data_IF_190793589169
#
_entry.id   IF_190793589169
#
_cell.length_a   1.000
_cell.length_b   1.000
_cell.length_c   1.000
_cell.angle_alpha   90.00
_cell.angle_beta   90.00
_cell.angle_gamma   90.00
#
_symmetry.space_group_name_H-M   'P 1'
#
loop_
_entity.id
_entity.type
_entity.pdbx_description
1 polymer ?
#
# COMPACT_ATOMS: atom_id res chain seq x y z
N UNK A 1 45.63 52.93 20.86
CA UNK A 1 45.46 53.48 22.35
C UNK A 1 44.67 52.91 23.06
N UNK A 2 45.60 52.11 23.94
CA UNK A 2 46.63 52.51 25.54
C UNK A 2 45.01 52.09 26.61
N UNK A 3 44.16 51.25 27.25
CA UNK A 3 45.73 50.51 28.18
C UNK A 3 44.51 49.93 29.14
N UNK A 4 45.38 47.84 29.43
CA UNK A 4 44.78 47.83 30.69
C UNK A 4 45.78 48.12 31.72
N UNK A 5 46.07 47.54 32.61
CA UNK A 5 45.54 46.76 33.61
C UNK A 5 45.27 46.72 35.13
N UNK A 6 45.09 45.45 35.82
CA UNK A 6 44.91 45.63 37.39
C UNK A 6 44.87 44.57 37.96
N UNK A 7 45.60 44.21 37.94
CA UNK A 7 46.39 42.87 39.16
C UNK A 7 45.38 43.47 41.19
N UNK A 8 44.57 42.54 41.59
CA UNK A 8 44.78 42.12 42.84
C UNK A 8 44.67 40.70 43.54
N UNK A 9 45.39 40.32 44.16
CA UNK A 9 45.69 39.39 44.69
C UNK A 9 45.58 39.40 46.33
N UNK A 10 44.41 38.55 47.08
CA UNK A 10 44.67 38.41 48.46
C UNK A 10 44.81 37.40 49.20
N UNK A 11 45.71 36.54 49.47
CA UNK A 11 45.81 35.47 50.29
C UNK A 11 44.47 35.63 52.00
N UNK A 12 44.19 34.36 52.03
CA UNK A 12 44.17 33.92 53.42
C UNK A 12 43.13 32.68 54.12
N UNK A 13 43.63 31.56 54.10
CA UNK A 13 43.47 30.98 55.21
C UNK A 13 42.79 29.52 55.12
N UNK A 14 43.46 28.54 55.66
CA UNK A 14 43.25 26.88 55.55
C UNK A 14 42.03 27.24 57.00
N UNK A 15 41.13 26.16 56.23
CA UNK A 15 40.26 25.34 57.81
C UNK A 15 39.96 23.89 57.37
N UNK A 16 40.51 23.32 58.04
CA UNK A 16 40.55 21.37 57.66
C UNK A 16 39.15 21.42 58.22
N UNK A 17 38.07 20.56 57.22
CA UNK A 17 37.37 20.10 57.95
C UNK A 17 37.41 18.25 57.39
N UNK A 18 37.46 17.49 57.99
CA UNK A 18 36.94 16.21 57.86
C UNK A 18 35.96 16.05 57.22
N UNK A 19 36.32 15.37 56.33
CA UNK A 19 35.11 14.77 54.95
C UNK A 19 35.11 13.18 55.78
N UNK A 20 33.58 12.77 55.53
CA UNK A 20 32.59 11.34 55.99
C UNK A 20 32.44 11.40 54.40
N UNK A 21 33.36 10.15 54.30
CA UNK A 21 33.48 9.80 53.07
C UNK A 21 31.90 8.36 52.82
N UNK A 22 31.24 8.89 53.39
CA UNK A 22 30.09 8.06 52.30
C UNK A 22 30.29 6.97 51.11
N UNK A 23 30.64 5.89 51.90
CA UNK A 23 30.66 4.55 50.84
C UNK A 23 29.17 4.22 50.05
N UNK A 24 28.50 5.20 49.04
CA UNK A 24 27.28 4.33 48.14
C UNK A 24 27.87 3.42 48.02
N UNK A 25 27.55 2.13 48.44
CA UNK A 25 27.80 0.56 47.53
C UNK A 25 26.69 0.86 46.76
N UNK A 26 27.64 0.76 45.46
CA UNK A 26 26.39 0.02 44.30
C UNK A 26 26.07 -0.86 44.30
N UNK A 27 24.79 -1.36 44.49
CA UNK A 27 23.75 -2.29 44.13
C UNK A 27 23.83 -2.73 42.80
N UNK A 28 24.64 -4.21 42.41
CA UNK A 28 24.41 -4.69 41.20
C UNK A 28 23.21 -4.49 40.36
N UNK A 29 23.09 -3.69 39.36
CA UNK A 29 21.33 -3.93 38.71
C UNK A 29 21.58 -5.29 38.18
N UNK A 30 20.25 -5.80 38.21
CA UNK A 30 19.71 -7.14 37.99
C UNK A 30 20.01 -6.94 36.45
N UNK A 31 21.13 -8.00 35.64
CA UNK A 31 20.89 -8.13 34.72
C UNK A 31 19.86 -8.38 33.85
N UNK A 32 19.61 -7.64 32.64
CA UNK A 32 18.17 -8.07 31.95
C UNK A 32 18.50 -9.22 31.47
N UNK A 33 18.31 -10.62 31.93
CA UNK A 33 18.41 -11.79 31.21
C UNK A 33 17.70 -11.30 29.73
N UNK A 34 17.93 -12.01 28.47
CA UNK A 34 17.29 -12.18 27.43
C UNK A 34 15.88 -12.47 27.79
N UNK A 35 15.29 -11.10 26.95
CA UNK A 35 13.18 -11.72 27.10
C UNK A 35 13.11 -12.54 26.55
N UNK A 36 12.34 -13.61 27.52
CA UNK A 36 11.37 -14.81 27.50
C UNK A 36 11.01 -14.65 25.43
N UNK A 37 11.86 -16.04 24.82
CA UNK A 37 11.87 -16.03 23.43
C UNK A 37 10.00 -16.50 23.02
N UNK A 38 9.41 -15.55 22.37
CA UNK A 38 7.88 -15.18 22.44
C UNK A 38 7.72 -16.79 21.74
N UNK A 39 6.43 -17.29 22.34
CA UNK A 39 6.13 -18.56 22.46
C UNK A 39 5.73 -18.57 20.80
N UNK A 40 5.62 -19.61 19.84
CA UNK A 40 4.65 -20.08 18.80
C UNK A 40 3.46 -20.11 19.44
N UNK A 41 2.33 -19.28 18.53
CA UNK A 41 1.14 -19.55 18.36
C UNK A 41 0.28 -20.27 16.98
N UNK A 42 -0.35 -21.08 17.88
CA UNK A 42 -1.35 -21.89 16.67
C UNK A 42 -2.51 -21.29 16.70
N UNK A 43 -3.31 -21.18 15.51
CA UNK A 43 -4.31 -20.97 14.86
C UNK A 43 -5.06 -22.38 14.10
N UNK A 44 -6.15 -22.52 14.95
CA UNK A 44 -6.60 -24.12 14.40
C UNK A 44 -8.03 -24.04 14.08
N UNK A 45 -8.78 -24.94 13.10
CA UNK A 45 -9.78 -24.65 12.93
C UNK A 45 -10.69 -24.01 11.79
N UNK A 46 -9.97 -22.97 11.47
CA UNK A 46 -10.44 -22.09 10.38
C UNK A 46 -10.42 -22.72 8.44
N UNK A 47 -11.26 -22.01 7.58
CA UNK A 47 -10.79 -22.28 6.88
C UNK A 47 -9.86 -21.16 5.92
N UNK A 48 -9.07 -21.93 5.41
CA UNK A 48 -7.54 -21.10 5.17
C UNK A 48 -7.48 -20.85 3.39
N UNK A 49 -7.66 -19.67 2.68
CA UNK A 49 -7.20 -19.13 1.46
C UNK A 49 -5.27 -18.87 1.66
N UNK A 50 -5.06 -19.28 0.93
CA UNK A 50 -3.20 -19.51 1.41
C UNK A 50 -2.92 -18.14 0.15
N UNK A 51 -3.71 -17.38 -1.25
CA UNK A 51 -3.60 -16.38 -1.49
C UNK A 51 -2.90 -16.92 -3.00
N UNK A 52 -2.29 -17.83 -3.16
CA UNK A 52 -1.65 -18.64 -3.96
C UNK A 52 -3.01 -19.28 -5.28
N UNK A 53 -3.83 -18.86 -5.18
CA UNK A 53 -4.92 -19.43 -6.24
C UNK A 53 -5.40 -21.16 -5.83
N UNK A 54 -4.27 -21.60 -5.19
CA UNK A 54 -5.18 -22.76 -5.06
C UNK A 54 -6.48 -23.19 -4.41
N UNK A 55 -6.71 -24.20 -4.16
CA UNK A 55 -8.40 -24.67 -2.68
C UNK A 55 -8.05 -24.17 -1.31
N UNK A 56 -9.06 -23.69 -0.98
CA UNK A 56 -9.01 -23.50 0.03
C UNK A 56 -9.15 -24.59 1.03
N UNK A 57 -7.83 -24.50 2.29
CA UNK A 57 -7.77 -25.97 2.97
C UNK A 57 -8.96 -25.82 4.74
N UNK A 58 -9.50 -26.62 4.27
CA UNK A 58 -11.11 -26.71 5.29
C UNK A 58 -10.16 -26.91 6.35
N UNK A 59 -10.90 -26.43 7.59
CA UNK A 59 -10.34 -26.65 8.61
C UNK A 59 -8.74 -26.59 9.36
N UNK A 60 -7.91 -25.88 8.71
CA UNK A 60 -6.62 -25.81 8.66
C UNK A 60 -6.06 -25.16 10.19
N UNK A 61 -4.60 -25.61 10.37
CA UNK A 61 -3.85 -25.22 11.25
C UNK A 61 -2.49 -24.63 10.64
N UNK A 62 -2.31 -23.68 11.41
CA UNK A 62 -1.33 -22.81 11.04
C UNK A 62 -0.25 -22.50 12.59
N UNK A 63 0.67 -22.48 12.38
CA UNK A 63 1.83 -22.25 13.40
C UNK A 63 2.77 -21.02 13.21
N UNK A 64 2.69 -20.24 13.95
CA UNK A 64 3.10 -18.57 14.24
C UNK A 64 4.59 -18.64 14.86
N UNK A 65 5.73 -18.60 14.13
CA UNK A 65 6.52 -18.25 15.64
C UNK A 65 8.07 -17.22 14.76
N UNK A 66 8.06 -16.21 15.58
CA UNK A 66 8.84 -14.88 15.40
C UNK A 66 8.65 -14.20 14.35
N UNK A 67 7.28 -14.42 14.13
CA UNK A 67 6.51 -13.41 12.92
C UNK A 67 6.63 -13.77 10.88
N UNK A 68 7.03 -15.47 11.40
CA UNK A 68 6.55 -16.35 10.09
C UNK A 68 5.62 -17.32 10.46
N UNK A 69 5.16 -17.69 9.04
CA UNK A 69 4.47 -19.21 9.36
C UNK A 69 5.61 -20.16 9.26
N UNK A 70 5.58 -21.43 10.33
CA UNK A 70 6.74 -22.24 10.49
C UNK A 70 6.02 -24.04 9.75
N UNK A 71 4.52 -23.50 10.10
CA UNK A 71 3.88 -25.19 9.81
C UNK A 71 2.43 -24.21 9.27
N UNK A 72 1.85 -24.91 7.58
CA UNK A 72 0.35 -24.97 7.61
C UNK A 72 0.65 -25.82 6.79
N UNK A 73 -0.78 -26.66 7.35
CA UNK A 73 -2.03 -27.23 6.60
C UNK A 73 -3.38 -27.75 6.86
N UNK A 74 -3.65 -28.95 6.86
CA UNK A 74 -5.20 -29.35 7.36
C UNK A 74 -5.09 -29.53 9.04
N UNK A 75 -6.07 -29.50 9.80
CA UNK A 75 -5.95 -29.99 10.79
C UNK A 75 -5.62 -31.01 11.09
N UNK A 76 -4.95 -31.68 12.28
CA UNK A 76 -4.42 -33.21 12.32
C UNK A 76 -3.13 -33.61 11.76
N UNK A 77 -2.90 -32.41 10.52
CA UNK A 77 -1.67 -32.84 9.78
C UNK A 77 -0.53 -32.18 9.59
N UNK A 78 -0.72 -31.01 11.29
CA UNK A 78 0.33 -30.34 11.32
C UNK A 78 1.09 -30.48 12.95
N UNK A 79 2.31 -30.61 12.94
CA UNK A 79 2.91 -30.89 14.42
C UNK A 79 2.93 -29.05 14.78
N UNK A 80 2.47 -29.33 16.16
CA UNK A 80 2.09 -28.38 17.08
C UNK A 80 3.02 -28.45 18.58
N UNK A 81 4.00 -27.56 18.14
CA UNK A 81 5.09 -27.39 19.61
C UNK A 81 4.48 -27.28 21.01
N UNK A 82 4.79 -28.28 21.94
CA UNK A 82 4.44 -28.08 22.58
C UNK A 82 3.79 -26.84 24.04
N UNK A 83 5.18 -25.58 23.41
CA UNK A 83 5.03 -24.59 24.64
C UNK A 83 4.08 -23.97 23.62
N UNK A 84 3.03 -23.90 22.55
CA UNK A 84 2.33 -23.31 21.70
C UNK A 84 1.07 -22.33 22.46
N UNK A 85 1.41 -20.98 21.90
CA UNK A 85 -0.48 -20.67 22.52
C UNK A 85 -1.00 -20.55 21.49
N UNK A 86 -2.89 -21.78 22.28
CA UNK A 86 -3.66 -21.85 20.86
C UNK A 86 -5.13 -21.02 20.77
N UNK A 87 -5.18 -20.71 19.58
CA UNK A 87 -6.11 -19.65 19.09
C UNK A 87 -7.07 -20.74 18.62
N UNK A 88 -8.28 -20.68 18.69
CA UNK A 88 -9.25 -21.23 17.81
C UNK A 88 -10.25 -19.97 17.23
N UNK A 89 -10.11 -20.50 15.95
CA UNK A 89 -10.26 -19.88 14.97
C UNK A 89 -11.53 -20.21 14.37
N UNK A 90 -12.06 -21.65 14.70
CA UNK A 90 -13.67 -22.78 14.25
C UNK A 90 -14.18 -21.70 13.94
N UNK A 91 -15.09 -22.12 12.05
CA UNK A 91 -15.62 -21.19 11.65
C UNK A 91 -15.57 -19.85 10.99
N UNK A 92 -13.94 -19.31 11.32
CA UNK A 92 -13.96 -17.95 10.92
C UNK A 92 -12.78 -18.39 9.20
N UNK A 93 -12.60 -17.61 8.56
CA UNK A 93 -11.77 -17.71 7.34
C UNK A 93 -10.43 -16.73 7.33
N UNK A 94 -9.43 -17.99 7.02
CA UNK A 94 -8.02 -16.80 6.77
C UNK A 94 -7.77 -16.82 5.44
N UNK A 95 -6.73 -15.36 5.31
CA UNK A 95 -5.98 -15.56 4.22
C UNK A 95 -5.29 -14.22 4.00
N UNK A 96 -4.45 -14.23 3.57
CA UNK A 96 -3.08 -13.31 3.25
C UNK A 96 -3.51 -12.05 3.76
N UNK A 97 -2.97 -10.97 4.04
CA UNK A 97 -3.22 -10.11 3.99
C UNK A 97 -3.07 -8.89 3.04
N UNK A 98 -3.74 -8.08 2.48
CA UNK A 98 -3.89 -7.66 0.94
C UNK A 98 -2.38 -6.46 0.99
N UNK A 99 -2.52 -6.10 -0.34
CA UNK A 99 -1.59 -5.65 -0.96
C UNK A 99 -2.19 -4.66 -2.11
N UNK A 100 -2.02 -3.34 -1.36
CA UNK A 100 -1.76 -1.84 -2.75
C UNK A 100 -1.14 -1.40 -3.64
N UNK A 101 -1.10 -2.32 -4.81
CA UNK A 101 -0.15 -2.36 -5.51
C UNK A 101 0.10 -0.76 -6.23
N UNK A 102 -0.80 0.17 -5.75
CA UNK A 102 -1.03 1.38 -6.63
C UNK A 102 -1.78 2.52 -6.15
N UNK A 103 -0.98 3.40 -4.87
CA UNK A 103 -1.81 5.05 -4.36
C UNK A 103 -0.65 5.75 -4.39
N UNK A 104 -0.96 6.94 -3.83
CA UNK A 104 -0.62 8.16 -3.55
C UNK A 104 -0.56 8.50 -2.51
N UNK A 105 0.42 7.92 -1.19
CA UNK A 105 0.62 7.85 0.17
C UNK A 105 0.93 9.08 1.03
N UNK A 106 0.13 9.90 1.58
CA UNK A 106 0.90 10.94 2.01
C UNK A 106 0.48 12.40 2.18
N UNK A 107 -0.46 12.37 1.16
CA UNK A 107 -0.68 14.17 0.23
C UNK A 107 -2.32 14.20 1.10
N UNK A 108 -3.16 13.12 0.99
CA UNK A 108 -4.59 13.66 1.53
C UNK A 108 -4.73 13.73 2.92
N UNK A 109 -5.10 14.65 3.97
CA UNK A 109 -5.45 14.37 5.32
C UNK A 109 -6.74 15.83 5.70
N UNK A 110 -8.00 14.21 5.81
CA UNK A 110 -9.21 15.09 6.13
C UNK A 110 -9.54 15.62 4.58
N UNK A 111 -10.03 17.33 4.95
CA UNK A 111 -10.33 18.11 3.96
C UNK A 111 -9.22 18.82 2.95
N UNK A 112 -8.00 18.30 3.65
CA UNK A 112 -7.11 18.63 1.87
C UNK A 112 -6.35 17.72 1.87
N UNK A 113 -5.73 18.09 0.46
CA UNK A 113 -4.83 17.53 -0.47
C UNK A 113 -3.49 18.30 -0.75
N UNK A 114 -1.98 17.85 -0.39
CA UNK A 114 -1.06 18.88 -1.03
C UNK A 114 0.33 18.48 -0.36
N UNK A 115 1.37 19.05 -0.42
CA UNK A 115 2.26 18.84 -0.66
C UNK A 115 2.48 19.23 1.25
N UNK A 116 1.57 19.87 1.89
CA UNK A 116 2.06 20.61 3.01
C UNK A 116 1.20 19.38 4.23
N UNK A 117 0.83 18.24 3.67
CA UNK A 117 0.62 16.81 4.73
C UNK A 117 1.28 15.82 3.92
N UNK A 118 2.34 16.00 3.31
CA UNK A 118 3.22 15.25 2.60
C UNK A 118 4.45 15.34 4.02
N UNK A 119 3.96 14.76 5.27
CA UNK A 119 4.74 14.48 6.42
C UNK A 119 5.20 13.25 7.06
N UNK A 120 5.95 12.89 8.21
CA UNK A 120 6.38 11.84 8.60
C UNK A 120 4.47 11.04 9.34
N UNK A 121 3.85 12.03 9.87
CA UNK A 121 2.99 11.55 11.00
C UNK A 121 1.68 10.93 9.82
N UNK A 122 1.50 12.01 8.74
CA UNK A 122 0.31 11.65 7.84
C UNK A 122 0.51 10.37 7.01
N UNK A 123 2.15 9.88 6.49
CA UNK A 123 2.47 9.08 5.44
C UNK A 123 2.21 7.76 7.02
N UNK A 124 2.41 7.82 8.09
CA UNK A 124 2.43 6.50 9.22
C UNK A 124 0.63 6.34 9.36
N UNK A 125 0.07 7.28 9.65
CA UNK A 125 -1.58 7.60 9.76
C UNK A 125 -1.72 6.98 8.61
N UNK A 126 -1.36 6.94 7.29
CA UNK A 126 -1.73 5.89 6.06
C UNK A 126 -1.23 4.74 6.06
N UNK A 127 0.00 4.59 6.65
CA UNK A 127 0.15 2.89 7.00
C UNK A 127 -0.71 2.33 7.71
N UNK A 128 -0.96 3.07 8.86
CA UNK A 128 -2.04 2.62 10.16
C UNK A 128 -3.38 2.63 9.46
N UNK A 129 -4.03 3.00 8.76
CA UNK A 129 -5.62 2.62 8.54
C UNK A 129 -5.36 1.48 7.17
N UNK A 130 -4.03 1.40 6.57
CA UNK A 130 -3.66 0.27 5.93
C UNK A 130 -3.95 -1.25 6.73
N UNK A 131 -3.36 -0.64 7.78
CA UNK A 131 -3.14 -2.53 8.60
C UNK A 131 -4.27 -2.54 9.42
N UNK A 132 -5.16 -1.53 9.84
CA UNK A 132 -6.35 -1.38 10.16
C UNK A 132 -7.46 -2.27 9.17
N UNK A 133 -7.17 -1.65 7.78
CA UNK A 133 -8.26 -2.21 6.97
C UNK A 133 -7.32 -3.77 6.12
N UNK A 134 -6.44 -4.55 6.80
CA UNK A 134 -5.88 -5.88 6.81
C UNK A 134 -4.65 -5.81 5.08
N UNK A 135 -4.74 -4.56 5.22
CA UNK A 135 -3.28 -4.48 4.17
C UNK A 135 -2.14 -4.61 4.71
N UNK A 136 -0.89 -5.09 4.24
CA UNK A 136 0.32 -5.59 4.95
C UNK A 136 1.34 -4.42 4.39
N UNK A 137 0.85 -4.02 2.67
CA UNK A 137 1.76 -3.09 1.95
C UNK A 137 1.29 -1.93 0.90
N UNK A 138 1.91 -1.32 0.79
CA UNK A 138 1.16 0.02 -0.16
C UNK A 138 2.35 0.13 -0.62
N UNK A 139 2.27 0.70 -1.99
CA UNK A 139 3.26 0.92 -2.86
C UNK A 139 2.93 2.48 -3.38
N UNK A 140 3.37 3.17 -3.24
CA UNK A 140 3.28 4.58 -3.73
C UNK A 140 4.00 5.12 -5.07
N UNK A 141 3.76 5.49 -6.24
CA UNK A 141 3.95 5.26 -7.52
C UNK A 141 4.06 6.75 -7.71
N UNK A 142 5.04 7.08 -7.91
CA UNK A 142 5.83 8.34 -8.48
C UNK A 142 5.11 9.49 -7.97
N UNK A 143 5.13 9.94 -6.92
CA UNK A 143 4.43 11.16 -5.65
C UNK A 143 5.12 11.48 -4.98
N UNK A 144 6.42 10.99 -4.63
CA UNK A 144 7.49 10.53 -3.66
C UNK A 144 8.43 11.68 -3.89
N UNK A 145 8.77 12.68 -2.97
CA UNK A 145 9.73 14.00 -3.08
C UNK A 145 10.58 13.78 -1.64
N UNK A 146 11.35 14.37 -1.64
CA UNK A 146 12.29 14.22 -0.63
C UNK A 146 12.89 13.06 0.03
N UNK A 147 13.67 12.65 1.00
CA UNK A 147 14.02 11.48 1.31
C UNK A 147 13.41 11.04 2.57
N UNK A 148 12.27 11.49 2.59
CA UNK A 148 11.25 10.97 3.78
C UNK A 148 10.71 9.37 3.32
N UNK A 149 9.90 9.31 1.97
CA UNK A 149 9.74 7.80 1.46
C UNK A 149 11.00 6.56 1.61
N UNK A 150 12.11 6.92 1.68
CA UNK A 150 12.75 6.09 1.85
C UNK A 150 13.33 5.61 2.89
N UNK A 151 13.16 6.40 4.18
CA UNK A 151 13.76 6.28 5.31
C UNK A 151 12.44 5.57 6.17
N UNK A 152 10.96 6.04 5.31
CA UNK A 152 9.91 5.44 6.11
C UNK A 152 9.65 3.96 5.04
N UNK A 153 9.93 3.80 4.03
CA UNK A 153 10.14 2.22 3.43
C UNK A 153 11.00 1.75 4.18
N UNK A 154 12.02 2.15 4.98
CA UNK A 154 13.35 1.17 5.46
C UNK A 154 12.53 0.30 7.08
N UNK A 155 12.45 1.92 7.67
CA UNK A 155 12.07 1.39 9.30
C UNK A 155 10.36 0.66 9.12
N UNK A 156 9.70 1.27 8.13
CA UNK A 156 8.16 -0.42 7.81
C UNK A 156 8.55 -1.72 7.71
N UNK A 157 9.23 -1.84 6.38
CA UNK A 157 10.03 -3.09 6.07
C UNK A 157 10.44 -3.78 7.40
N UNK A 158 11.58 -3.18 8.47
CA UNK A 158 12.22 -3.28 9.35
C UNK A 158 11.11 -3.78 10.99
N UNK A 159 10.08 -3.06 10.58
CA UNK A 159 8.92 -3.79 11.65
C UNK A 159 8.82 -2.22 12.67
N UNK A 160 9.69 -1.33 12.48
CA UNK A 160 9.69 -0.46 13.19
C UNK A 160 8.56 0.81 13.85
N UNK A 161 7.86 0.56 12.63
CA UNK A 161 6.63 1.81 12.60
C UNK A 161 5.62 0.32 13.44
N UNK A 162 4.80 0.76 14.37
CA UNK A 162 3.64 -0.09 15.02
C UNK A 162 2.69 -0.14 14.31
N UNK A 163 1.74 -1.32 14.37
CA UNK A 163 0.35 -1.18 13.89
C UNK A 163 0.25 -0.71 12.50
N UNK A 164 1.32 -0.94 11.47
CA UNK A 164 1.69 0.12 10.15
C UNK A 164 1.71 -1.13 9.03
N UNK A 165 1.55 -1.53 8.15
CA UNK A 165 1.90 -1.29 6.63
C UNK A 165 3.09 -1.78 6.39
N UNK A 166 3.73 -2.24 5.41
CA UNK A 166 4.89 -1.87 4.94
C UNK A 166 4.47 -0.67 4.05
N UNK A 167 5.71 0.02 3.50
CA UNK A 167 5.71 1.35 2.73
C UNK A 167 6.80 0.92 1.34
N UNK A 168 6.44 0.91 -0.15
CA UNK A 168 7.08 0.98 -0.78
C UNK A 168 6.91 1.96 -1.80
N UNK A 169 7.97 2.44 -2.16
CA UNK A 169 7.91 3.89 -3.10
C UNK A 169 8.77 3.56 -4.56
N UNK A 170 7.69 4.45 -5.52
CA UNK A 170 8.30 4.61 -6.79
C UNK A 170 9.16 5.86 -6.76
N UNK A 171 9.59 6.85 -5.71
CA UNK A 171 9.85 7.81 -5.82
C UNK A 171 9.61 9.25 -6.74
N UNK A 172 10.58 9.89 -6.91
CA UNK A 172 9.55 10.98 -8.58
C UNK A 172 9.23 9.71 -9.33
N UNK A 173 8.34 10.50 -9.85
CA UNK A 173 7.81 10.22 -11.20
C UNK A 173 8.70 10.41 -12.31
N UNK A 174 8.70 10.42 -13.39
CA UNK A 174 8.68 11.14 -14.70
C UNK A 174 7.54 11.35 -15.68
N UNK A 175 7.66 12.67 -16.20
CA UNK A 175 6.55 13.26 -16.93
C UNK A 175 7.18 14.36 -18.03
N UNK A 176 6.46 15.27 -18.93
CA UNK A 176 6.69 16.33 -19.70
C UNK A 176 6.20 17.38 -18.13
N UNK A 177 7.47 18.55 -18.54
CA UNK A 177 7.17 19.99 -17.84
C UNK A 177 5.50 20.29 -17.38
N UNK A 178 4.77 20.20 -18.75
CA UNK A 178 3.49 21.04 -18.94
C UNK A 178 2.11 19.56 -18.79
N UNK A 179 2.92 17.87 -18.09
CA UNK A 179 1.69 17.62 -17.83
C UNK A 179 0.89 18.07 -16.73
N UNK A 180 -0.49 17.96 -16.66
CA UNK A 180 -1.12 18.68 -15.73
C UNK A 180 -1.42 17.23 -14.63
N UNK A 181 -1.07 16.86 -13.93
CA UNK A 181 -1.10 16.25 -12.83
C UNK A 181 -2.40 16.70 -12.21
N UNK A 182 -2.86 16.68 -10.99
CA UNK A 182 -3.44 17.52 -9.85
C UNK A 182 -2.49 18.35 -9.75
N UNK A 183 -3.02 19.69 -9.10
CA UNK A 183 -2.04 20.71 -8.94
C UNK A 183 -1.61 20.06 -7.79
N UNK A 184 -1.47 19.53 -6.93
CA UNK A 184 -1.26 19.66 -5.80
C UNK A 184 0.06 18.04 -5.76
N UNK A 185 0.53 17.50 -6.68
CA UNK A 185 0.89 16.85 -6.90
C UNK A 185 1.82 17.27 -7.88
N UNK A 186 1.93 18.56 -8.83
CA UNK A 186 2.57 18.53 -9.58
C UNK A 186 4.30 18.80 -9.57
N UNK A 187 4.32 18.73 -8.40
CA UNK A 187 6.35 18.93 -7.72
C UNK A 187 6.72 18.03 -7.48
N UNK A 188 5.86 16.64 -7.91
CA UNK A 188 6.54 15.45 -6.85
C UNK A 188 7.20 14.70 -8.42
N UNK A 189 7.03 14.75 -9.69
CA UNK A 189 7.91 14.18 -10.49
C UNK A 189 9.24 14.77 -11.53
N UNK A 190 10.12 14.40 -11.52
CA UNK A 190 10.71 15.29 -12.76
C UNK A 190 10.40 15.59 -14.55
N UNK A 191 10.71 16.96 -14.53
CA UNK A 191 10.03 17.53 -16.04
C UNK A 191 11.37 17.06 -16.74
N UNK A 192 10.65 15.87 -18.14
CA UNK A 192 11.04 15.61 -18.76
C UNK A 192 11.40 16.05 -20.15
N UNK A 193 12.18 16.54 -20.59
CA UNK A 193 12.56 17.08 -22.09
C UNK A 193 13.96 16.40 -22.99
N UNK A 194 14.30 16.00 -22.68
CA UNK A 194 15.32 15.34 -23.15
C UNK A 194 15.63 13.79 -22.40
N UNK A 195 16.31 13.05 -23.49
CA UNK A 195 17.06 11.76 -23.14
C UNK A 195 17.61 11.88 -21.91
N UNK A 196 18.77 12.94 -22.44
CA UNK A 196 19.40 13.13 -21.40
C UNK A 196 19.01 12.46 -19.67
N UNK A 197 18.17 13.66 -19.48
CA UNK A 197 17.04 13.86 -18.17
C UNK A 197 16.64 12.83 -17.89
N UNK A 198 15.83 12.22 -19.07
CA UNK A 198 15.33 10.63 -18.78
C UNK A 198 16.64 9.81 -18.06
N UNK A 199 17.48 9.34 -18.41
CA UNK A 199 18.61 8.82 -18.18
C UNK A 199 18.96 8.99 -16.60
N UNK A 200 19.63 10.48 -16.58
CA UNK A 200 19.66 10.87 -15.39
C UNK A 200 18.89 11.00 -13.91
N UNK A 201 17.81 11.35 -14.32
CA UNK A 201 16.44 10.80 -13.60
C UNK A 201 16.16 9.21 -12.84
N UNK A 202 16.18 8.50 -14.02
CA UNK A 202 16.17 7.23 -13.76
C UNK A 202 17.21 6.46 -12.79
N UNK A 203 18.52 7.10 -13.29
CA UNK A 203 20.17 6.65 -12.47
C UNK A 203 19.66 7.29 -11.14
N UNK A 204 19.08 8.56 -10.68
CA UNK A 204 18.83 8.65 -9.00
C UNK A 204 18.04 8.06 -8.36
N UNK A 205 16.72 7.38 -9.25
CA UNK A 205 16.07 6.36 -8.66
C UNK A 205 16.58 5.36 -8.37
N UNK A 206 17.53 4.66 -9.33
CA UNK A 206 18.29 3.22 -8.83
C UNK A 206 18.73 3.55 -7.70
N UNK A 207 20.15 5.21 -7.81
CA UNK A 207 20.90 5.23 -6.30
C UNK A 207 19.89 5.07 -5.48
N UNK A 208 18.71 5.28 -5.65
CA UNK A 208 17.50 5.14 -4.17
C UNK A 208 17.03 3.63 -3.85
N UNK A 209 17.82 2.72 -4.78
CA UNK A 209 16.46 1.24 -4.44
C UNK A 209 15.29 1.67 -4.89
N UNK A 210 14.90 2.17 -5.90
CA UNK A 210 13.43 2.46 -6.31
C UNK A 210 13.81 0.99 -7.53
N UNK A 211 12.50 0.20 -7.81
CA UNK A 211 12.89 -1.11 -8.27
C UNK A 211 11.48 -1.07 -9.46
N UNK A 212 10.62 -0.35 -9.18
CA UNK A 212 9.43 0.37 -10.74
C UNK A 212 9.57 1.68 -10.40
N UNK A 213 9.82 2.41 -11.96
CA UNK A 213 9.92 3.46 -12.17
C UNK A 213 8.42 3.81 -12.49
N UNK A 214 8.35 4.55 -12.11
CA UNK A 214 6.78 5.50 -12.65
C UNK A 214 6.57 6.83 -13.69
N UNK A 215 5.85 6.72 -14.92
CA UNK A 215 5.73 7.86 -15.68
C UNK A 215 4.55 7.80 -16.25
N UNK A 216 4.11 8.89 -16.95
CA UNK A 216 2.69 9.38 -17.49
C UNK A 216 3.28 9.59 -18.79
N UNK A 217 2.22 8.99 -19.56
CA UNK A 217 1.86 9.24 -21.27
C UNK A 217 0.19 9.41 -21.39
N UNK A 218 -0.25 10.67 -21.39
CA UNK A 218 -1.36 11.08 -21.54
C UNK A 218 -1.27 12.32 -22.07
N UNK A 219 -2.12 12.58 -22.74
CA UNK A 219 -2.34 13.89 -23.08
C UNK A 219 -3.39 14.45 -22.54
N UNK A 220 -4.26 13.90 -21.67
CA UNK A 220 -5.63 15.05 -21.22
C UNK A 220 -6.33 15.30 -22.34
N UNK A 221 -6.44 14.72 -23.73
CA UNK A 221 -7.66 14.70 -24.60
C UNK A 221 -6.98 15.74 -25.62
N UNK A 222 -5.41 15.86 -25.49
CA UNK A 222 -5.03 16.91 -26.21
C UNK A 222 -4.52 17.97 -25.40
N UNK A 223 -4.96 18.15 -23.68
CA UNK A 223 -4.82 19.46 -23.41
C UNK A 223 -3.27 19.50 -22.83
N UNK A 224 -2.72 18.77 -23.20
CA UNK A 224 -1.15 18.53 -22.81
C UNK A 224 -0.23 17.83 -23.64
N UNK A 225 0.97 18.21 -23.67
CA UNK A 225 2.33 17.45 -24.06
C UNK A 225 2.05 16.10 -23.57
N UNK A 226 2.52 15.12 -24.51
CA UNK A 226 2.87 14.04 -23.58
C UNK A 226 4.19 13.36 -23.86
N UNK A 227 4.61 12.25 -23.01
CA UNK A 227 6.08 12.29 -23.64
C UNK A 227 5.43 11.58 -25.31
N UNK A 228 6.85 11.73 -25.66
CA UNK A 228 7.20 11.35 -27.07
C UNK A 228 7.65 9.55 -26.94
N UNK A 229 7.77 8.80 -28.01
CA UNK A 229 8.46 7.60 -27.92
C UNK A 229 9.80 7.83 -27.72
N UNK A 230 10.81 8.64 -27.61
CA UNK A 230 11.81 8.92 -27.91
C UNK A 230 11.86 8.90 -26.25
N UNK A 231 11.59 9.87 -25.40
CA UNK A 231 11.91 10.14 -24.15
C UNK A 231 11.35 8.77 -23.70
N UNK A 232 10.13 8.27 -23.54
CA UNK A 232 9.55 7.06 -23.22
C UNK A 232 10.49 5.51 -23.05
N UNK A 233 10.74 5.85 -24.92
CA UNK A 233 11.54 4.36 -24.97
C UNK A 233 13.18 4.85 -23.88
N UNK A 234 13.58 6.05 -23.81
CA UNK A 234 15.07 6.51 -22.85
C UNK A 234 14.64 6.03 -21.93
N UNK A 235 13.99 6.08 -21.31
CA UNK A 235 13.34 5.83 -19.70
C UNK A 235 13.43 4.34 -19.53
N UNK A 236 12.73 3.37 -20.83
CA UNK A 236 12.42 1.84 -20.80
C UNK A 236 13.76 1.34 -20.49
N UNK A 237 14.92 1.93 -21.40
CA UNK A 237 15.86 1.53 -21.71
C UNK A 237 16.81 1.42 -20.63
N UNK A 238 16.81 2.83 -20.37
CA UNK A 238 17.79 2.99 -19.01
C UNK A 238 17.71 2.44 -17.43
N UNK A 239 15.77 2.34 -17.53
CA UNK A 239 15.26 1.06 -16.25
C UNK A 239 15.68 0.06 -16.61
N UNK A 240 15.46 -1.00 -17.40
CA UNK A 240 15.95 -1.80 -17.25
C UNK A 240 17.32 -2.32 -17.61
N UNK A 241 18.43 -1.26 -18.40
CA UNK A 241 19.88 -1.57 -18.00
C UNK A 241 20.09 -1.50 -16.60
N UNK A 242 19.31 -1.09 -15.55
CA UNK A 242 19.63 -1.12 -14.03
C UNK A 242 18.54 -2.13 -13.40
N UNK A 243 18.13 -3.16 -14.16
CA UNK A 243 17.35 -4.23 -13.12
C UNK A 243 16.34 -3.35 -12.81
N UNK A 244 15.40 -2.01 -13.11
CA UNK A 244 14.34 -1.74 -12.64
C UNK A 244 13.07 -2.27 -13.80
N UNK A 245 11.88 -2.03 -13.29
CA UNK A 245 10.86 -1.81 -14.75
C UNK A 245 10.28 -0.65 -14.59
N UNK A 246 9.44 -0.64 -15.44
CA UNK A 246 8.80 0.72 -15.63
C UNK A 246 7.28 0.00 -15.57
N UNK A 247 5.99 1.10 -15.12
CA UNK A 247 5.04 1.25 -14.83
C UNK A 247 4.70 2.31 -15.55
N UNK A 248 3.51 2.56 -16.27
CA UNK A 248 3.28 3.51 -16.97
C UNK A 248 1.47 3.87 -16.83
N UNK A 249 1.29 5.37 -16.56
CA UNK A 249 0.19 5.79 -16.68
C UNK A 249 0.06 5.99 -18.02
N UNK A 250 -1.40 5.29 -18.36
CA UNK A 250 -2.11 5.62 -20.03
C UNK A 250 -2.64 4.85 -19.93
N UNK A 251 -4.48 5.96 -20.80
CA UNK A 251 -5.32 5.61 -20.63
C UNK A 251 -6.19 4.87 -22.49
N UNK A 252 -5.28 5.88 -23.21
CA UNK A 252 -5.80 5.38 -24.84
C UNK A 252 -5.18 4.20 -25.35
N UNK A 253 -5.78 3.37 -25.78
CA UNK A 253 -5.71 1.97 -26.62
C UNK A 253 -3.87 2.30 -27.26
N UNK A 254 -4.50 3.12 -28.44
CA UNK A 254 -3.14 3.70 -29.42
C UNK A 254 -2.03 3.82 -28.31
N UNK A 255 -1.98 4.76 -27.57
CA UNK A 255 -0.48 4.98 -26.34
C UNK A 255 -0.03 2.90 -25.48
N UNK A 256 -1.37 2.70 -25.02
CA UNK A 256 -0.71 1.55 -24.90
C UNK A 256 -0.13 0.23 -25.65
N UNK A 257 -0.59 0.30 -26.80
CA UNK A 257 -0.23 -0.91 -27.85
C UNK A 257 1.46 -0.32 -28.18
N UNK A 258 1.91 1.15 -27.83
CA UNK A 258 2.97 1.67 -28.54
C UNK A 258 3.78 1.26 -27.74
N UNK A 259 3.43 1.50 -26.41
CA UNK A 259 4.04 1.42 -24.95
C UNK A 259 4.51 -0.37 -25.20
N UNK A 260 3.79 -1.04 -24.91
CA UNK A 260 4.27 -2.66 -25.01
C UNK A 260 5.50 -2.73 -26.15
N UNK A 261 5.09 -2.70 -27.27
CA UNK A 261 6.00 -2.83 -28.31
C UNK A 261 7.22 -2.05 -27.98
N UNK A 262 7.20 -0.97 -27.09
CA UNK A 262 8.30 -0.14 -26.64
C UNK A 262 9.12 -1.17 -25.62
N UNK A 263 8.35 -1.99 -24.96
CA UNK A 263 8.84 -2.79 -24.06
C UNK A 263 8.88 -2.21 -22.46
N UNK A 264 7.30 -1.81 -22.26
CA UNK A 264 7.12 -1.27 -21.08
C UNK A 264 6.74 -2.36 -20.21
N UNK A 265 6.91 -2.53 -18.79
CA UNK A 265 6.72 -4.03 -18.27
C UNK A 265 4.59 -3.72 -17.55
N UNK A 266 4.64 -2.57 -17.36
CA UNK A 266 2.99 -2.41 -16.76
C UNK A 266 2.21 -1.17 -16.98
N UNK A 267 1.11 -0.89 -16.59
CA UNK A 267 0.47 -0.14 -16.71
C UNK A 267 -0.32 -0.08 -15.05
N UNK A 268 -0.64 1.05 -14.59
CA UNK A 268 -1.09 1.60 -13.31
C UNK A 268 -2.98 2.02 -13.42
N UNK A 269 -3.28 1.62 -14.40
CA UNK A 269 -4.76 1.40 -14.63
C UNK A 269 -5.49 0.96 -15.51
N UNK A 270 -6.97 0.37 -15.26
CA UNK A 270 -7.89 -0.42 -16.53
C UNK A 270 -8.01 0.87 -17.78
N UNK A 271 -8.13 0.24 -18.90
CA UNK A 271 -8.38 1.21 -19.99
C UNK A 271 -10.19 0.63 -20.14
N UNK A 272 -10.60 1.73 -20.68
CA UNK A 272 -12.11 1.54 -21.28
C UNK A 272 -12.22 0.87 -22.27
N UNK A 273 -11.22 0.79 -23.42
CA UNK A 273 -11.31 -0.21 -24.44
C UNK A 273 -10.36 -1.19 -24.54
N UNK A 274 -10.10 -2.35 -25.22
CA UNK A 274 -9.49 -3.50 -24.98
C UNK A 274 -9.61 -4.20 -25.95
N UNK A 275 -8.90 -3.88 -27.52
CA UNK A 275 -9.44 -4.94 -28.79
C UNK A 275 -7.88 -6.23 -28.74
N UNK A 276 -8.80 -6.67 -30.15
CA UNK A 276 -7.87 -8.15 -30.02
C UNK A 276 -6.44 -8.01 -30.05
N UNK A 277 -5.92 -6.64 -30.78
CA UNK A 277 -4.09 -6.63 -31.10
C UNK A 277 -3.64 -6.49 -29.91
N UNK A 278 -4.48 -5.48 -29.08
CA UNK A 278 -4.02 -5.27 -27.43
C UNK A 278 -3.58 -6.39 -26.94
N UNK A 279 -4.82 -7.77 -26.66
CA UNK A 279 -5.16 -8.69 -25.69
C UNK A 279 -3.78 -9.87 -26.43
N UNK A 280 -3.47 -9.68 -28.19
CA UNK A 280 -2.75 -10.36 -28.26
C UNK A 280 -0.93 -9.96 -27.82
N UNK A 281 -0.99 -8.57 -27.81
CA UNK A 281 0.42 -7.88 -27.64
C UNK A 281 0.33 -8.17 -25.96
N UNK A 282 -0.05 -8.61 -25.18
CA UNK A 282 -0.18 -9.08 -23.67
C UNK A 282 -0.12 -10.36 -23.53
N UNK A 283 -0.56 -10.87 -24.53
CA UNK A 283 -0.33 -12.52 -24.38
C UNK A 283 0.94 -13.20 -24.91
N UNK A 284 1.44 -12.10 -26.04
CA UNK A 284 2.78 -12.33 -26.52
C UNK A 284 3.88 -11.40 -25.04
N UNK A 285 3.49 -11.35 -23.88
CA UNK A 285 4.40 -10.68 -23.37
C UNK A 285 4.06 -10.75 -21.79
N UNK A 286 3.79 -12.60 -21.44
CA UNK A 286 3.17 -12.79 -20.10
C UNK A 286 4.05 -12.12 -18.92
N UNK A 287 4.98 -11.36 -18.60
CA UNK A 287 5.62 -10.32 -17.92
C UNK A 287 5.02 -9.41 -17.43
N UNK A 288 4.04 -8.82 -18.66
CA UNK A 288 3.67 -7.39 -18.45
C UNK A 288 2.10 -7.69 -17.07
N UNK A 289 2.41 -6.61 -16.66
CA UNK A 289 1.45 -6.70 -15.45
C UNK A 289 0.60 -5.36 -15.45
N UNK A 290 -0.58 -5.63 -14.63
CA UNK A 290 -1.68 -4.13 -14.36
C UNK A 290 -2.32 -4.05 -13.28
N UNK A 291 -1.68 -3.00 -12.61
CA UNK A 291 -2.30 -2.28 -11.37
C UNK A 291 -2.79 -2.11 -10.92
N UNK A 292 -4.64 -2.93 -11.86
CA UNK A 292 -5.67 -1.82 -11.67
C UNK A 292 -6.48 -0.76 -10.79
N UNK A 293 -7.03 0.40 -10.79
CA UNK A 293 -7.83 0.85 -9.77
C UNK A 293 -9.05 1.16 -10.76
N UNK A 294 -9.83 0.68 -10.78
CA UNK A 294 -11.26 0.46 -11.73
C UNK A 294 -12.35 1.59 -11.42
N UNK A 295 -12.48 1.77 -9.85
CA UNK A 295 -13.03 2.64 -9.33
C UNK A 295 -13.83 3.72 -9.36
N UNK A 296 -13.32 4.65 -10.17
CA UNK A 296 -13.66 5.99 -10.74
C UNK A 296 -15.26 6.14 -11.32
N UNK A 297 -15.43 5.21 -12.37
CA UNK A 297 -16.67 5.17 -13.02
C UNK A 297 -17.72 4.44 -12.11
N UNK A 298 -17.65 3.53 -11.44
CA UNK A 298 -18.31 2.62 -10.85
C UNK A 298 -19.05 3.24 -9.61
N UNK A 299 -17.85 3.98 -9.03
CA UNK A 299 -18.42 4.97 -7.66
C UNK A 299 -19.30 6.23 -7.89
N UNK A 300 -19.74 6.38 -8.98
CA UNK A 300 -20.88 7.34 -9.90
C UNK A 300 -22.24 6.30 -9.63
N UNK A 301 -22.14 5.19 -9.63
CA UNK A 301 -23.02 4.23 -10.57
C UNK A 301 -23.46 3.52 -9.20
N UNK A 302 -22.35 3.41 -8.04
CA UNK A 302 -23.13 2.15 -7.34
C UNK A 302 -21.84 2.13 -5.72
N UNK A 303 -21.92 3.35 -5.39
CA UNK A 303 -21.29 3.36 -3.64
C UNK A 303 -22.16 3.15 -2.51
N UNK A 304 -22.63 1.80 -2.53
CA UNK A 304 -23.94 1.25 -1.69
C UNK A 304 -23.03 1.80 -0.05
N UNK A 305 -22.60 1.44 -0.07
CA UNK A 305 -21.34 1.42 1.64
C UNK A 305 -21.59 2.91 2.06
N UNK A 306 -21.79 3.65 1.44
CA UNK A 306 -22.29 5.31 1.76
C UNK A 306 -23.62 5.95 1.94
N UNK A 307 -24.37 4.78 1.57
CA UNK A 307 -26.15 4.92 2.42
C UNK A 307 -26.60 3.44 2.30
N UNK A 308 -26.71 3.19 3.36
CA UNK A 308 -26.04 3.80 4.95
C UNK A 308 -24.30 3.65 5.38
N UNK A 309 -23.91 4.29 5.48
CA UNK A 309 -22.65 4.69 5.78
C UNK A 309 -22.21 3.40 6.38
N UNK A 310 -20.73 2.42 6.28
CA UNK A 310 -20.40 1.62 6.35
C UNK A 310 -19.62 1.52 7.70
N UNK A 311 -20.41 0.91 8.84
CA UNK A 311 -19.21 1.16 10.13
C UNK A 311 -18.02 1.38 9.73
N UNK A 312 -16.91 0.67 9.45
CA UNK A 312 -15.52 0.67 9.07
C UNK A 312 -14.85 2.17 8.73
N UNK A 313 -15.88 2.35 7.78
CA UNK A 313 -15.51 3.70 7.01
C UNK A 313 -16.19 4.96 7.95
N UNK A 314 -16.92 4.72 9.15
CA UNK A 314 -17.63 5.84 9.58
C UNK A 314 -16.58 5.94 10.88
N UNK A 315 -15.63 4.78 11.28
CA UNK A 315 -14.93 4.79 12.51
C UNK A 315 -13.67 5.56 12.05
N UNK A 316 -12.86 5.45 10.78
CA UNK A 316 -12.13 5.82 9.94
C UNK A 316 -11.91 7.20 9.14
N UNK A 317 -13.17 7.48 8.92
CA UNK A 317 -13.18 8.86 8.06
C UNK A 317 -13.95 10.08 8.62
N UNK A 318 -13.64 11.24 9.01
CA UNK A 318 -14.62 12.14 8.95
C UNK A 318 -16.02 12.48 8.77
N UNK A 319 -16.88 12.47 10.07
CA UNK A 319 -18.34 12.64 9.33
C UNK A 319 -18.54 14.50 7.77
N UNK A 320 -17.32 14.79 8.09
CA UNK A 320 -17.53 16.32 6.95
C UNK A 320 -16.94 15.50 6.27
N UNK A 321 -16.05 14.80 5.77
CA UNK A 321 -15.82 13.71 4.26
C UNK A 321 -16.73 13.32 4.10
N UNK A 322 -17.27 12.46 4.74
CA UNK A 322 -18.44 11.76 4.33
C UNK A 322 -19.20 12.13 3.91
N UNK A 323 -19.65 13.42 4.86
CA UNK A 323 -20.85 14.59 4.19
C UNK A 323 -20.81 15.01 2.94
N UNK A 324 -19.54 15.68 2.36
CA UNK A 324 -18.95 15.80 1.60
C UNK A 324 -18.97 15.34 0.03
N UNK A 325 -18.83 13.63 0.13
CA UNK A 325 -18.70 12.91 -0.41
C UNK A 325 -20.37 12.50 -0.95
N UNK A 326 -21.17 12.48 -0.04
CA UNK A 326 -22.50 12.38 -0.38
C UNK A 326 -23.18 13.14 -1.30
N UNK A 327 -22.58 14.47 -0.51
CA UNK A 327 -23.55 15.68 -1.54
C UNK A 327 -22.62 16.05 -3.03
N UNK A 328 -21.35 15.17 -3.19
CA UNK A 328 -20.88 15.46 -4.49
C UNK A 328 -21.88 14.42 -5.14
N UNK A 329 -21.47 13.31 -4.85
CA UNK A 329 -22.88 12.15 -5.17
C UNK A 329 -24.47 12.64 -5.79
N UNK A 330 -24.77 13.21 -4.59
CA UNK A 330 -26.38 13.86 -4.63
C UNK A 330 -26.26 14.65 -5.84
N UNK A 331 -25.25 15.69 -6.35
CA UNK A 331 -25.41 16.93 -7.28
C UNK A 331 -25.17 16.16 -8.83
N UNK A 332 -24.64 14.74 -8.75
CA UNK A 332 -24.77 14.80 -10.32
C UNK A 332 -25.76 14.76 -11.16
N UNK A 333 -25.67 15.07 -12.12
CA UNK A 333 -26.65 14.91 -13.50
C UNK A 333 -26.94 13.69 -13.91
N UNK A 334 -27.98 13.23 -14.53
CA UNK A 334 -28.28 12.19 -15.19
C UNK A 334 -27.51 11.39 -16.42
N UNK A 335 -26.94 12.77 -17.31
CA UNK A 335 -25.81 12.55 -18.04
C UNK A 335 -24.62 12.16 -17.64
N UNK A 336 -24.12 12.92 -16.77
CA UNK A 336 -23.16 12.34 -15.51
C UNK A 336 -22.79 10.87 -15.40
N UNK A 337 -24.01 10.64 -14.78
CA UNK A 337 -24.89 9.38 -14.46
C UNK A 337 -24.32 8.32 -15.37
N UNK A 338 -25.12 8.64 -16.57
CA UNK A 338 -25.19 7.94 -17.95
C UNK A 338 -23.54 7.70 -18.88
N UNK A 339 -23.00 9.09 -18.62
CA UNK A 339 -21.68 8.60 -18.92
C UNK A 339 -20.78 7.86 -18.35
N UNK A 340 -21.00 7.89 -16.64
CA UNK A 340 -19.96 7.42 -15.91
C UNK A 340 -20.62 5.66 -15.82
N UNK A 341 -21.80 5.66 -16.11
CA UNK A 341 -22.24 3.93 -16.67
C UNK A 341 -21.81 3.29 -18.26
N UNK A 342 -21.45 4.03 -18.96
CA UNK A 342 -21.25 3.66 -20.41
C UNK A 342 -19.32 3.37 -20.14
N UNK A 343 -18.74 4.51 -19.41
CA UNK A 343 -17.36 4.57 -18.91
C UNK A 343 -17.22 2.85 -18.14
N UNK A 344 -17.63 2.57 -17.23
CA UNK A 344 -17.59 1.46 -16.18
C UNK A 344 -17.77 0.36 -17.21
N UNK A 345 -19.02 0.14 -18.16
CA UNK A 345 -19.32 -1.04 -18.70
C UNK A 345 -18.29 -1.59 -19.50
N UNK A 346 -17.84 -0.47 -20.64
CA UNK A 346 -16.53 -0.32 -21.36
C UNK A 346 -15.10 -1.37 -20.55
N UNK A 347 -14.65 -0.27 -19.17
CA UNK A 347 -13.85 -0.46 -18.42
C UNK A 347 -14.19 -1.87 -18.00
N UNK A 348 -14.93 -2.68 -17.42
CA UNK A 348 -15.34 -4.18 -17.19
C UNK A 348 -14.88 -4.77 -18.08
N UNK A 349 -15.04 -4.47 -19.31
CA UNK A 349 -15.21 -5.46 -20.38
C UNK A 349 -13.81 -5.75 -21.34
N UNK A 350 -13.17 -4.82 -20.68
CA UNK A 350 -11.86 -4.23 -20.95
C UNK A 350 -10.81 -5.70 -19.97
N UNK A 351 -11.11 -5.41 -18.61
CA UNK A 351 -10.65 -5.90 -17.20
C UNK A 351 -10.78 -7.44 -17.87
N UNK A 352 -12.28 -7.72 -17.99
CA UNK A 352 -12.40 -9.48 -18.10
C UNK A 352 -11.86 -9.50 -19.61
N UNK A 353 -11.50 -9.13 -20.31
CA UNK A 353 -10.61 -9.30 -21.91
C UNK A 353 -9.29 -10.03 -21.18
N UNK A 354 -8.77 -8.91 -20.31
CA UNK A 354 -7.39 -9.23 -19.78
C UNK A 354 -7.09 -10.56 -19.22
N UNK A 355 -8.07 -10.30 -17.97
CA UNK A 355 -8.26 -11.48 -17.12
C UNK A 355 -8.42 -13.13 -17.63
N UNK A 356 -9.45 -13.10 -18.75
CA UNK A 356 -9.30 -13.91 -19.46
C UNK A 356 -8.10 -14.79 -20.74
N UNK A 357 -7.69 -13.23 -20.67
CA UNK A 357 -6.04 -13.83 -21.79
C UNK A 357 -4.66 -13.93 -21.09
N UNK A 358 -5.43 -14.30 -19.32
CA UNK A 358 -4.16 -14.70 -18.33
C UNK A 358 -3.14 -13.62 -17.57
N UNK A 359 -3.78 -12.53 -17.86
CA UNK A 359 -2.92 -11.15 -18.01
C UNK A 359 -2.71 -11.28 -16.36
N UNK A 360 -1.59 -10.29 -16.08
CA UNK A 360 -1.15 -10.39 -14.43
C UNK A 360 -1.18 -9.26 -13.75
N UNK A 361 -2.67 -9.32 -13.01
CA UNK A 361 -3.07 -8.60 -12.61
C UNK A 361 -3.19 -8.04 -10.93
N UNK A 362 -3.14 -6.71 -10.43
CA UNK A 362 -3.04 -6.55 -9.11
C UNK A 362 -3.76 -5.93 -8.67
N UNK A 363 -4.12 -5.21 -7.71
CA UNK A 363 -5.03 -4.74 -6.95
C UNK A 363 -4.08 -3.29 -6.65
N UNK A 364 -4.40 -1.80 -7.29
CA UNK A 364 -4.20 -0.66 -7.09
C UNK A 364 -5.39 -0.13 -6.36
N UNK A 365 -5.54 1.31 -5.92
CA UNK A 365 -6.45 2.31 -5.58
C UNK A 365 -6.09 3.49 -5.84
N UNK A 366 -5.30 3.56 -6.51
CA UNK A 366 -5.14 5.34 -6.72
C UNK A 366 -4.73 6.27 -5.49
N UNK A 367 -4.97 5.82 -4.76
CA UNK A 367 -5.84 6.18 -2.72
C UNK A 367 -4.70 7.08 -2.32
N UNK A 368 -5.13 7.94 -1.53
CA UNK A 368 -4.47 9.31 -0.49
C UNK A 368 -4.11 10.46 -0.99
N UNK A 369 -3.65 10.46 -2.95
CA UNK A 369 -3.27 11.66 -3.35
C UNK A 369 -4.00 12.44 -3.68
N UNK A 370 -5.53 12.74 -3.77
CA UNK A 370 -6.23 13.85 -3.97
C UNK A 370 -7.71 13.28 -2.74
N UNK A 371 -8.09 14.66 -3.11
CA UNK A 371 -9.69 14.89 -2.08
C UNK A 371 -10.35 13.47 -2.94
N UNK A 372 -11.42 12.77 -2.44
CA UNK A 372 -12.80 12.01 -2.82
C UNK A 372 -13.00 11.16 -2.36
N UNK A 373 -12.95 9.64 -2.59
CA UNK A 373 -13.80 8.92 -2.26
C UNK A 373 -12.93 7.48 -1.95
N UNK A 374 -11.42 7.83 -2.33
CA UNK A 374 -10.23 6.92 -2.53
C UNK A 374 -9.84 7.10 -1.35
N UNK A 375 -10.16 6.71 0.13
CA UNK A 375 -10.17 6.11 1.67
C UNK A 375 -8.86 5.19 1.36
N UNK A 376 -7.92 5.94 2.01
CA UNK A 376 -6.32 4.92 2.17
C UNK A 376 -7.01 3.94 3.43
N UNK A 377 -6.67 2.61 2.59
CA UNK A 377 -7.24 1.31 3.20
C UNK A 377 -8.65 0.47 2.72
N UNK A 378 -9.46 1.13 2.49
CA UNK A 378 -10.89 0.80 3.08
C UNK A 378 -11.24 1.08 1.34
N UNK A 379 -10.32 1.47 0.37
CA UNK A 379 -10.64 1.88 -0.91
C UNK A 379 -9.62 0.53 -1.51
N UNK A 380 -8.88 -0.80 -0.96
CA UNK A 380 -8.64 -1.76 -1.59
C UNK A 380 -10.00 -2.72 -1.73
N UNK A 381 -10.81 -2.71 -0.11
CA UNK A 381 -11.83 -3.45 -0.76
C UNK A 381 -12.88 -3.20 -1.47
N UNK A 382 -13.28 -2.06 -2.09
CA UNK A 382 -14.29 -1.55 -2.63
C UNK A 382 -13.31 -1.94 -4.59
N UNK A 383 -12.25 -1.94 -4.36
CA UNK A 383 -11.19 -2.33 -5.84
C UNK A 383 -11.66 -4.04 -6.11
N UNK A 384 -11.37 -4.77 -5.10
CA UNK A 384 -11.60 -6.04 -4.81
C UNK A 384 -13.10 -6.40 -5.62
N UNK A 385 -14.21 -5.49 -5.40
CA UNK A 385 -15.66 -5.60 -5.38
C UNK A 385 -15.60 -5.38 -7.20
N UNK A 386 -14.82 -4.10 -7.40
CA UNK A 386 -14.90 -3.96 -8.37
C UNK A 386 -14.45 -4.51 -9.39
N UNK A 387 -13.25 -5.39 -9.30
CA UNK A 387 -13.02 -6.40 -9.90
C UNK A 387 -13.63 -7.70 -9.95
N UNK A 388 -14.89 -8.23 -9.02
CA UNK A 388 -15.21 -9.09 -9.08
C UNK A 388 -16.57 -8.74 -10.05
N UNK A 389 -17.17 -7.39 -9.89
CA UNK A 389 -18.27 -6.77 -10.82
C UNK A 389 -17.67 -6.84 -12.35
N UNK A 390 -16.22 -6.63 -12.53
CA UNK A 390 -16.38 -6.59 -13.91
C UNK A 390 -15.69 -8.11 -14.64
N UNK A 391 -16.39 -9.12 -13.91
CA UNK A 391 -16.09 -10.59 -14.48
C UNK A 391 -15.05 -11.26 -13.54
N UNK A 392 -13.99 -11.10 -13.10
CA UNK A 392 -13.41 -11.90 -12.49
C UNK A 392 -14.09 -12.70 -10.86
N UNK A 393 -13.56 -13.86 -10.98
CA UNK A 393 -13.90 -14.78 -10.17
C UNK A 393 -13.31 -14.31 -8.58
N UNK A 394 -14.12 -14.28 -7.55
CA UNK A 394 -13.19 -13.92 -5.80
C UNK A 394 -12.17 -14.72 -6.11
N UNK A 395 -11.92 -15.66 -6.20
CA UNK A 395 -10.59 -16.73 -6.03
C UNK A 395 -9.55 -15.56 -6.91
N UNK A 396 -9.59 -15.12 -8.15
CA UNK A 396 -8.62 -14.78 -9.06
C UNK A 396 -8.28 -13.13 -7.80
N UNK A 397 -9.61 -12.51 -8.02
CA UNK A 397 -9.43 -11.36 -7.15
C UNK A 397 -8.41 -11.16 -6.17
N UNK A 398 -8.65 -12.31 -5.59
CA UNK A 398 -7.96 -12.66 -3.86
C UNK A 398 -6.72 -12.74 -4.19
N UNK A 399 -6.28 -13.67 -5.57
CA UNK A 399 -5.05 -13.89 -6.18
C UNK A 399 -4.55 -11.87 -6.19
N UNK A 400 -5.49 -11.74 -7.01
CA UNK A 400 -4.71 -9.89 -7.50
C UNK A 400 -4.28 -9.03 -6.30
N UNK A 401 -5.39 -8.98 -5.13
CA UNK A 401 -5.32 -8.75 -3.83
C UNK A 401 -3.65 -8.64 -3.27
N UNK A 402 -3.11 -10.42 -2.96
CA UNK A 402 -2.41 -11.06 -2.58
C UNK A 402 -1.13 -11.15 -2.92
N UNK A 403 -1.06 -12.70 -3.57
CA UNK A 403 0.02 -13.03 -4.20
C UNK A 403 0.85 -11.95 -5.25
N UNK A 404 -0.65 -11.66 -6.01
CA UNK A 404 0.46 -11.32 -7.71
C UNK A 404 0.93 -9.99 -7.15
N UNK A 405 -0.02 -9.14 -6.16
CA UNK A 405 0.59 -7.76 -5.89
C UNK A 405 2.44 -7.77 -5.36
N UNK A 406 2.25 -9.43 -4.29
CA UNK A 406 3.39 -9.21 -3.89
C UNK A 406 4.58 -9.77 -5.17
N UNK A 407 4.08 -10.35 -6.01
CA UNK A 407 5.01 -11.17 -6.92
C UNK A 407 5.06 -9.77 -8.03
N UNK A 408 4.56 -9.02 -8.09
CA UNK A 408 4.95 -7.45 -9.24
C UNK A 408 6.00 -6.73 -8.20
N UNK A 409 5.62 -6.44 -7.23
CA UNK A 409 6.06 -5.23 -6.24
C UNK A 409 7.76 -5.99 -5.74
N UNK A 410 7.92 -7.63 -6.25
CA UNK A 410 9.20 -8.02 -5.27
C UNK A 410 9.18 -8.18 -3.62
N UNK A 411 8.35 -8.45 -3.29
CA UNK A 411 7.64 -8.90 -1.95
C UNK A 411 7.59 -10.16 -1.92
N UNK A 412 8.66 -11.12 -1.94
CA UNK A 412 8.63 -12.42 -1.95
C UNK A 412 8.51 -13.35 -0.77
N UNK A 413 8.49 -12.68 0.76
CA UNK A 413 7.77 -13.37 1.70
C UNK A 413 6.76 -12.83 2.34
N UNK A 414 5.65 -11.73 1.37
CA UNK A 414 4.57 -11.59 1.53
C UNK A 414 3.35 -12.21 0.10
N UNK A 415 2.33 -11.65 0.16
CA UNK A 415 1.32 -12.53 -0.46
C UNK A 415 0.52 -13.97 -0.45
N UNK A 416 1.50 -14.64 0.02
CA UNK A 416 0.82 -15.97 0.52
C UNK A 416 1.14 -16.40 1.73
N UNK A 417 0.29 -17.37 2.64
CA UNK A 417 0.51 -18.33 3.40
C UNK A 417 0.93 -19.87 3.38
N UNK A 418 2.47 -19.62 3.65
CA UNK A 418 2.79 -20.71 3.70
C UNK A 418 4.46 -20.93 4.51
N UNK A 419 4.95 -22.12 4.77
CA UNK A 419 5.97 -22.04 5.66
C UNK A 419 7.31 -21.19 5.03
N UNK A 420 8.14 -20.45 5.86
CA UNK A 420 8.67 -19.44 5.84
C UNK A 420 8.50 -18.06 5.37
N UNK A 421 7.03 -17.74 4.84
CA UNK A 421 6.74 -16.41 4.47
C UNK A 421 6.28 -15.79 5.87
N UNK A 422 6.05 -14.32 5.85
CA UNK A 422 6.15 -13.69 6.67
C UNK A 422 4.12 -13.57 7.37
N UNK A 423 3.93 -13.61 8.71
CA UNK A 423 2.62 -13.67 8.86
C UNK A 423 2.10 -12.81 9.47
N UNK A 424 1.65 -12.31 7.69
CA UNK A 424 0.98 -11.19 7.53
C UNK A 424 -0.54 -11.43 6.98
N UNK A 425 -1.73 -11.69 7.97
CA UNK A 425 -2.76 -12.47 7.53
C UNK A 425 -3.96 -11.83 8.20
N UNK A 426 -5.34 -11.55 7.70
CA UNK A 426 -6.47 -11.50 8.22
C UNK A 426 -7.30 -12.58 8.17
N UNK A 427 -7.98 -12.69 9.61
CA UNK A 427 -9.18 -13.38 10.17
C UNK A 427 -10.13 -13.03 9.90
N UNK A 428 -11.37 -13.08 9.03
CA UNK A 428 -12.30 -12.98 9.25
C UNK A 428 -13.43 -13.86 9.69
N UNK A 429 -14.67 -13.43 9.62
CA UNK A 429 -15.63 -13.73 10.68
C UNK A 429 -16.93 -14.67 9.07
N UNK A 430 -16.43 -14.45 7.88
CA UNK A 430 -17.39 -15.04 7.03
C UNK A 430 -15.87 -15.16 5.41
N UNK A 431 -16.96 -15.98 4.66
CA UNK A 431 -16.04 -16.42 3.37
C UNK A 431 -15.85 -15.40 2.28
N UNK A 432 -14.73 -15.03 1.61
CA UNK A 432 -14.48 -14.03 0.67
C UNK A 432 -14.68 -14.70 -0.42
N UNK A 433 -14.89 -16.04 -0.76
CA UNK A 433 -14.95 -16.50 -1.54
C UNK A 433 -16.15 -16.82 -2.01
N UNK A 434 -17.01 -17.06 -1.32
CA UNK A 434 -18.97 -16.83 -1.26
C UNK A 434 -19.15 -15.34 -1.68
N UNK A 435 -18.70 -14.57 -0.94
CA UNK A 435 -19.03 -13.04 -1.35
C UNK A 435 -17.96 -12.43 -0.89
N UNK A 436 -17.04 -11.47 -2.25
CA UNK A 436 -15.93 -10.79 -1.61
C UNK A 436 -15.86 -9.82 -0.89
N UNK A 437 -17.37 -9.63 -0.76
CA UNK A 437 -17.64 -8.42 0.41
C UNK A 437 -17.30 -8.41 1.67
N UNK A 438 -17.06 -9.79 1.70
CA UNK A 438 -16.51 -10.60 3.32
C UNK A 438 -15.27 -9.86 3.74
N UNK A 439 -14.05 -9.49 2.49
CA UNK A 439 -13.00 -8.67 3.04
C UNK A 439 -13.76 -8.20 3.79
N UNK A 440 -14.60 -7.36 4.21
CA UNK A 440 -14.97 -6.52 5.39
C UNK A 440 -14.85 -6.81 6.71
N UNK A 441 -15.12 -8.30 6.39
CA UNK A 441 -15.51 -8.79 7.83
C UNK A 441 -14.43 -9.30 8.91
N UNK A 442 -13.74 -8.17 8.91
CA UNK A 442 -12.62 -8.31 9.36
C UNK A 442 -12.93 -9.12 11.34
N UNK A 443 -12.26 -9.49 11.92
CA UNK A 443 -12.60 -9.92 12.89
C UNK A 443 -11.09 -9.97 13.69
N UNK A 444 -9.72 -9.58 13.14
CA UNK A 444 -8.39 -9.71 13.62
C UNK A 444 -7.43 -9.30 12.27
N UNK A 445 -6.33 -8.49 12.31
CA UNK A 445 -5.47 -8.46 11.51
C UNK A 445 -3.54 -8.88 12.53
N UNK A 446 -3.31 -9.23 11.61
CA UNK A 446 -1.77 -9.69 11.98
C UNK A 446 -0.67 -9.20 10.89
N UNK A 447 0.02 -8.50 11.55
CA UNK A 447 1.45 -8.17 10.61
C UNK A 447 2.41 -8.96 11.31
N UNK A 448 3.38 -9.22 10.64
CA UNK A 448 4.91 -9.83 11.10
C UNK A 448 4.25 -11.09 12.31
N UNK A 449 3.33 -11.72 12.69
CA UNK A 449 2.79 -12.49 13.37
C UNK A 449 2.08 -11.75 14.48
N UNK A 450 2.56 -10.45 14.66
CA UNK A 450 1.81 -9.12 15.83
C UNK A 450 0.71 -9.46 15.72
N UNK A 451 -0.44 -9.06 16.40
CA UNK A 451 -2.08 -8.26 16.17
C UNK A 451 -1.85 -7.17 16.04
N UNK A 452 -2.20 -6.45 15.33
CA UNK A 452 -2.86 -4.97 14.98
C UNK A 452 -3.96 -4.67 15.72
N UNK A 453 -3.34 -3.33 17.08
CA UNK A 453 -4.64 -3.05 18.04
C UNK A 453 -5.41 -2.07 17.46
N UNK A 454 -5.87 -2.73 16.33
CA UNK A 454 -7.24 -1.95 15.85
C UNK A 454 -8.07 -0.92 16.73
N UNK A 455 -8.28 -1.47 17.86
CA UNK A 455 -9.16 -0.53 18.72
C UNK A 455 -8.55 0.68 19.42
N UNK A 456 -6.83 0.91 19.56
CA UNK A 456 -5.89 2.01 19.59
C UNK A 456 -6.13 2.84 18.62
N UNK A 457 -6.23 2.70 17.47
CA UNK A 457 -5.99 3.24 15.90
C UNK A 457 -7.90 3.37 15.80
N UNK A 458 -8.65 2.75 15.93
CA UNK A 458 -10.01 3.41 16.17
C UNK A 458 -10.12 4.72 16.96
N UNK A 459 -9.63 4.38 18.01
CA UNK A 459 -9.63 5.39 19.34
C UNK A 459 -8.83 6.82 18.91
N UNK A 460 -7.70 6.47 18.03
CA UNK A 460 -7.44 7.87 17.34
C UNK A 460 -7.72 8.64 16.55
N UNK A 461 -8.75 8.16 15.61
CA UNK A 461 -9.28 8.89 14.47
C UNK A 461 -10.69 9.40 15.08
N UNK A 462 -11.43 8.57 16.21
CA UNK A 462 -12.62 8.93 16.34
C UNK A 462 -12.41 10.30 17.46
N UNK A 463 -11.32 10.20 18.24
CA UNK A 463 -11.48 11.56 19.13
C UNK A 463 -11.57 11.10 20.16
N UNK A 464 -11.54 9.42 20.89
CA UNK A 464 -11.97 9.28 22.14
C UNK A 464 -10.72 9.03 23.00
N UNK A 465 -9.53 9.06 22.30
CA UNK A 465 -8.21 9.06 22.75
C UNK A 465 -7.87 10.29 23.12
N UNK A 466 -8.04 11.31 22.80
CA UNK A 466 -7.91 12.67 23.51
C UNK A 466 -8.33 13.60 24.38
N UNK A 467 -8.72 12.18 25.52
CA UNK A 467 -9.01 12.64 26.90
C UNK A 467 -8.32 11.83 27.74
N UNK A 468 -7.06 12.20 27.59
CA UNK A 468 -6.00 11.89 28.69
C UNK A 468 -4.70 12.59 29.03
#
# INVERSE_FOLDING_TARGET
MNRAPGFFASAGRLGSLAGLVCALGCAPQPANGPAPAARPVVFDGARLITGDGTPAIERATLVVDSGRFVAVGAQGQVTIPEAATRVDVTGKTIMPAMIDAHAHIGYMRNLTSGPQNYTRDNIVDHLQRYAYFGVAAGQAMGSDFTDLPYQLRDESAAGRIPDAARFLTAGRGLAPPDEVRPDNMRHSAYAITTEAEARTAVGELAARGVAIVKTWVDDRGGAVRKLTPDLYGAIIDEAHRRGMRVMVHATALDDAKALLRAGVDGFGHAFQDVDDELVALVKSRPQVFFMLAPGGPRRVVSATWLDPVHPLVAETVSPEQIARLQQRLARQTPDERERARAAWERMAAGIARLSAAGARIAVGTDGGGQLGDQFVGWTVHTEVENMVAAGMTPAQVLVAATSAGAGILGLDDLGAIAPGKSADFVVLDANPLDDITNTRRIAQVFLRGTAVDRARLRAQWTGAGATR
#
